data_IF_730784599037
#
_entry.id   IF_730784599037
#
_cell.length_a   1.000
_cell.length_b   1.000
_cell.length_c   1.000
_cell.angle_alpha   90.00
_cell.angle_beta   90.00
_cell.angle_gamma   90.00
#
_symmetry.space_group_name_H-M   'P 1'
#
loop_
_entity.id
_entity.type
_entity.pdbx_description
1 polymer ?
#
# COMPACT_ATOMS: atom_id res chain seq x y z
N UNK A 1 -13.48 -2.08 13.77
CA UNK A 1 -12.95 -3.05 13.66
C UNK A 1 -11.03 -2.37 13.44
N UNK A 2 -10.40 -3.18 14.37
CA UNK A 2 -9.18 -1.77 13.86
C UNK A 2 -8.50 -3.36 12.45
N UNK A 3 -7.80 -3.11 11.64
CA UNK A 3 -7.87 -3.59 10.00
C UNK A 3 -6.36 -4.56 10.30
N UNK A 4 -6.01 -4.65 11.30
CA UNK A 4 -4.66 -5.10 12.56
C UNK A 4 -4.36 -6.07 13.14
N UNK A 5 -6.41 -6.19 13.87
CA UNK A 5 -7.03 -6.92 14.67
C UNK A 5 -6.97 -8.27 14.46
N UNK A 6 -5.86 -9.39 14.87
CA UNK A 6 -6.11 -10.84 14.02
C UNK A 6 -5.20 -10.89 13.24
N UNK A 7 -4.38 -10.25 13.00
CA UNK A 7 -2.66 -10.62 11.95
C UNK A 7 -2.01 -11.82 12.53
N UNK A 8 -2.24 -12.11 13.69
CA UNK A 8 -1.31 -13.35 14.61
C UNK A 8 -2.54 -14.86 13.65
N UNK A 9 -3.79 -14.62 13.34
CA UNK A 9 -5.18 -15.40 12.88
C UNK A 9 -4.97 -15.37 10.97
N UNK A 10 -4.50 -14.31 10.97
CA UNK A 10 -4.81 -14.22 8.94
C UNK A 10 -3.15 -14.22 8.18
N UNK A 11 -2.58 -14.19 9.27
CA UNK A 11 -1.06 -14.04 8.02
C UNK A 11 -1.09 -15.16 7.04
N UNK A 12 -1.85 -16.26 7.80
CA UNK A 12 -1.38 -17.60 7.04
C UNK A 12 -2.10 -17.46 5.52
N UNK A 13 -3.20 -16.54 5.33
CA UNK A 13 -3.93 -15.87 4.07
C UNK A 13 -2.84 -15.58 3.19
N UNK A 14 -1.73 -15.09 3.68
CA UNK A 14 -0.80 -14.45 2.65
C UNK A 14 0.60 -15.27 2.63
N UNK A 15 0.48 -16.23 3.29
CA UNK A 15 1.71 -16.92 2.98
C UNK A 15 1.77 -18.67 1.92
N UNK A 16 0.47 -18.19 1.39
CA UNK A 16 0.33 -19.34 0.17
C UNK A 16 1.12 -18.03 -1.26
N UNK A 17 1.98 -18.43 -2.06
CA UNK A 17 2.62 -17.90 -3.09
C UNK A 17 3.87 -17.51 -3.28
N UNK A 18 4.27 -16.75 -4.12
CA UNK A 18 5.79 -15.69 -4.28
C UNK A 18 5.90 -14.80 -3.33
N UNK A 19 6.87 -14.89 -2.82
CA UNK A 19 7.13 -13.96 -1.46
C UNK A 19 6.93 -12.09 -1.56
N UNK A 20 7.21 -12.25 -3.09
CA UNK A 20 6.54 -10.46 -3.26
C UNK A 20 5.54 -10.14 -3.48
N UNK A 21 4.48 -11.35 -3.51
CA UNK A 21 3.06 -10.85 -3.74
C UNK A 21 2.63 -11.20 -2.30
N UNK A 22 2.91 -11.84 -1.25
CA UNK A 22 2.60 -12.28 0.46
C UNK A 22 3.13 -10.74 0.69
N UNK A 23 3.91 -10.31 0.67
CA UNK A 23 4.18 -9.49 1.45
C UNK A 23 3.58 -8.11 0.95
N UNK A 24 3.17 -7.92 -0.16
CA UNK A 24 2.99 -6.72 -1.04
C UNK A 24 1.28 -6.68 -0.31
N UNK A 25 0.78 -8.04 -0.47
CA UNK A 25 -0.59 -8.11 -0.19
C UNK A 25 -0.90 -7.80 1.57
N UNK A 26 0.02 -8.40 2.31
CA UNK A 26 0.38 -8.81 3.73
C UNK A 26 0.34 -7.12 4.19
N UNK A 27 1.05 -6.23 3.66
CA UNK A 27 1.05 -4.71 4.04
C UNK A 27 0.15 -4.05 3.75
N UNK A 28 -0.25 -4.18 2.36
CA UNK A 28 -1.68 -3.31 2.24
C UNK A 28 -3.05 -3.71 2.68
N UNK A 29 -3.09 -4.74 2.88
CA UNK A 29 -4.30 -5.53 3.76
C UNK A 29 -4.47 -4.98 5.05
N UNK A 30 -3.00 -4.84 5.94
CA UNK A 30 -3.37 -4.29 7.08
C UNK A 30 -2.94 -3.03 7.24
N UNK A 31 -2.66 -2.29 6.23
CA UNK A 31 -2.64 -0.92 5.86
C UNK A 31 -1.36 -0.41 6.61
N UNK A 32 -0.31 -1.23 6.11
CA UNK A 32 1.00 -0.75 7.57
C UNK A 32 1.56 -0.23 5.80
N UNK A 33 1.99 -0.57 5.42
CA UNK A 33 2.62 0.09 4.12
C UNK A 33 2.92 1.65 3.82
N UNK A 34 2.11 2.42 3.77
CA UNK A 34 2.32 3.94 3.45
C UNK A 34 1.52 4.33 5.17
N UNK A 35 2.85 4.38 5.71
CA UNK A 35 2.39 5.20 7.20
C UNK A 35 2.04 6.55 7.62
N UNK A 36 1.61 7.20 5.94
CA UNK A 36 2.13 8.41 5.69
C UNK A 36 0.52 9.42 6.64
N UNK A 37 -0.23 8.32 6.78
CA UNK A 37 -1.58 8.55 7.51
C UNK A 37 -1.27 9.12 8.74
N UNK A 38 -0.42 7.77 9.71
CA UNK A 38 -0.48 7.83 10.80
C UNK A 38 0.92 8.66 11.64
N UNK A 39 1.72 8.85 10.81
CA UNK A 39 3.26 10.03 10.77
C UNK A 39 2.40 10.90 11.18
N UNK A 40 1.75 11.78 9.64
CA UNK A 40 0.74 12.38 10.19
C UNK A 40 0.06 12.83 11.45
N UNK A 41 -0.63 11.76 11.67
CA UNK A 41 -1.42 11.84 12.91
C UNK A 41 -0.74 11.67 14.44
N UNK A 42 1.00 11.24 14.17
CA UNK A 42 1.47 11.67 15.15
C UNK A 42 2.71 12.78 15.08
N UNK A 43 2.57 13.47 13.90
CA UNK A 43 3.27 14.98 13.64
C UNK A 43 4.36 14.58 13.36
N UNK A 44 4.90 13.61 12.96
CA UNK A 44 5.95 13.08 12.07
C UNK A 44 5.79 13.50 10.75
N UNK A 45 5.17 13.81 10.02
CA UNK A 45 5.12 14.30 8.69
C UNK A 45 4.23 15.17 8.42
N UNK A 46 4.42 16.73 7.80
CA UNK A 46 3.27 17.62 7.82
C UNK A 46 2.07 17.38 7.02
N UNK A 47 1.95 16.29 6.05
CA UNK A 47 0.87 15.78 5.44
C UNK A 47 1.15 14.22 4.94
N UNK A 48 0.27 13.63 4.84
CA UNK A 48 -0.06 11.93 4.45
C UNK A 48 -0.20 11.70 2.64
N UNK A 49 0.14 13.21 2.06
CA UNK A 49 -0.35 13.20 0.76
C UNK A 49 0.88 11.65 0.04
N UNK A 50 0.40 11.39 -1.04
CA UNK A 50 1.42 10.51 -1.91
C UNK A 50 2.61 11.17 -1.88
N UNK A 51 3.62 10.66 -2.03
CA UNK A 51 4.80 11.10 -2.33
C UNK A 51 5.24 10.97 -3.60
N UNK A 52 4.49 10.51 -4.38
CA UNK A 52 4.80 10.63 -6.18
C UNK A 52 4.36 11.55 -6.71
N UNK A 53 2.14 11.62 -6.76
CA UNK A 53 1.97 12.81 -7.21
C UNK A 53 1.04 13.91 -6.08
N UNK A 54 1.59 13.82 -4.88
CA UNK A 54 0.86 14.82 -3.34
C UNK A 54 -0.43 15.18 -3.88
N UNK A 55 -1.21 14.41 -4.24
CA UNK A 55 -3.23 14.28 -4.66
C UNK A 55 -4.04 14.10 -3.27
N UNK A 56 -3.65 12.11 -3.17
CA UNK A 56 -4.12 11.55 -1.75
C UNK A 56 -3.25 10.65 -1.05
N UNK A 57 -3.70 10.81 -0.10
CA UNK A 57 -2.98 9.99 0.67
C UNK A 57 -2.86 8.28 -0.09
N UNK A 58 -1.18 7.68 -0.01
CA UNK A 58 -0.94 6.53 -0.25
C UNK A 58 -1.42 5.22 0.14
N UNK A 59 -2.22 5.04 -0.33
CA UNK A 59 -3.17 3.51 -0.33
C UNK A 59 -3.70 2.78 -0.69
N UNK A 60 -4.15 1.28 -0.43
CA UNK A 60 -4.33 0.14 -1.34
C UNK A 60 -5.66 0.88 -2.69
N UNK A 61 -6.29 1.59 -2.27
CA UNK A 61 -7.34 2.23 -3.46
C UNK A 61 -6.60 3.15 -4.21
N UNK A 62 -5.67 4.00 -3.48
CA UNK A 62 -5.08 5.25 -4.26
C UNK A 62 -4.52 4.82 -5.57
N UNK A 63 -4.03 3.50 -5.14
CA UNK A 63 -2.74 2.96 -6.30
C UNK A 63 -3.52 2.67 -7.24
N UNK A 64 -4.62 2.39 -7.15
CA UNK A 64 -5.56 2.01 -8.85
C UNK A 64 -6.10 3.05 -9.56
N UNK A 65 -5.96 4.35 -8.67
CA UNK A 65 -6.07 5.60 -9.39
C UNK A 65 -5.13 6.72 -9.03
N UNK A 66 -4.15 6.22 -8.56
CA UNK A 66 -2.98 7.40 -8.95
C UNK A 66 -2.45 7.33 -10.31
N UNK A 67 -2.28 8.41 -10.58
CA UNK A 67 -1.60 8.90 -12.05
C UNK A 67 -0.71 8.88 -12.79
N UNK A 68 0.50 8.23 -11.87
CA UNK A 68 1.57 7.96 -12.39
C UNK A 68 1.88 6.48 -12.49
N UNK A 69 0.85 5.79 -12.03
CA UNK A 69 1.33 4.36 -12.48
C UNK A 69 0.40 3.97 -13.75
N UNK A 70 1.21 2.68 -14.46
CA UNK A 70 0.62 2.33 -15.34
C UNK A 70 -0.69 1.82 -15.50
N UNK A 71 -1.44 2.53 -16.48
CA UNK A 71 -3.37 2.33 -16.49
C UNK A 71 -3.57 0.77 -16.72
N UNK A 72 -2.90 0.02 -17.44
CA UNK A 72 -3.00 -1.28 -17.89
C UNK A 72 -2.78 -1.97 -16.35
N UNK A 73 -2.16 -1.57 -15.46
CA UNK A 73 -1.68 -2.50 -14.32
C UNK A 73 -3.18 -1.93 -13.38
N UNK A 74 -3.48 -0.79 -13.27
CA UNK A 74 -4.91 -0.61 -12.70
C UNK A 74 -5.81 -1.03 -12.98
N UNK A 75 -6.49 -1.07 -14.50
CA UNK A 75 -7.19 -1.60 -15.37
C UNK A 75 -7.51 -3.21 -14.97
N UNK A 76 -6.44 -3.81 -14.36
CA UNK A 76 -6.09 -5.47 -13.66
C UNK A 76 -6.28 -5.19 -13.33
N UNK A 77 -6.37 -4.69 -11.81
CA UNK A 77 -6.29 -4.35 -10.46
C UNK A 77 -5.08 -5.30 -9.82
N UNK A 78 -3.74 -5.32 -10.55
CA UNK A 78 -2.77 -5.62 -10.05
C UNK A 78 -2.16 -4.95 -9.07
N UNK A 79 -2.43 -5.05 -7.95
CA UNK A 79 -2.26 -4.26 -6.81
C UNK A 79 -0.56 -4.64 -6.13
N UNK A 80 -0.31 -5.73 -6.52
CA UNK A 80 0.80 -5.96 -5.96
C UNK A 80 2.27 -5.54 -6.97
N UNK A 81 2.18 -5.36 -7.81
CA UNK A 81 2.77 -4.95 -8.70
C UNK A 81 2.86 -3.14 -8.63
N UNK A 82 1.79 -2.74 -8.37
CA UNK A 82 1.88 -1.30 -8.42
C UNK A 82 2.03 -0.73 -7.36
N UNK A 83 2.05 -1.32 -5.95
CA UNK A 83 3.11 -1.54 -4.64
C UNK A 83 4.59 -1.41 -4.96
N UNK A 84 5.05 -2.62 -5.56
CA UNK A 84 6.15 -2.50 -6.01
C UNK A 84 6.96 -1.33 -6.80
N UNK A 85 5.98 -0.89 -7.76
CA UNK A 85 6.25 0.09 -8.68
C UNK A 85 6.33 1.32 -7.72
N UNK A 86 5.63 1.62 -6.61
CA UNK A 86 5.73 2.73 -5.60
C UNK A 86 6.90 2.88 -4.71
N UNK A 87 6.84 1.86 -4.13
CA UNK A 87 7.92 1.78 -3.44
C UNK A 87 9.23 2.06 -4.12
N UNK A 88 9.60 0.96 -5.44
CA UNK A 88 10.65 1.29 -6.09
C UNK A 88 10.95 2.81 -6.36
N UNK A 89 9.71 4.04 -6.12
CA UNK A 89 9.99 5.34 -7.12
C UNK A 89 10.36 5.96 -5.67
N UNK A 90 9.73 5.05 -4.18
CA UNK A 90 10.12 6.15 -3.14
C UNK A 90 11.60 5.83 -2.68
N UNK A 91 11.94 5.15 -3.17
CA UNK A 91 13.69 4.26 -2.56
C UNK A 91 14.65 5.32 -3.31
#
# INVERSE_FOLDING_TARGET
MKYWENIANNWKEFSRGPRKEAVANFRLKTRHDFPAEHLKGICILTNSLCPIFKTDTMNREHLLVCPGFVPMLQFRGDVCLLYWSARDRMS
#
